data_IF_020934363652
#
_entry.id   IF_020934363652
#
_cell.length_a   1.000
_cell.length_b   1.000
_cell.length_c   1.000
_cell.angle_alpha   90.00
_cell.angle_beta   90.00
_cell.angle_gamma   90.00
#
_symmetry.space_group_name_H-M   'P 1'
#
loop_
_entity.id
_entity.type
_entity.pdbx_description
1 polymer ?
#
# COMPACT_ATOMS: atom_id res chain seq x y z
N UNK A 1 -30.86 19.78 35.39
CA UNK A 1 -29.64 19.54 35.75
C UNK A 1 -29.09 18.57 34.53
N UNK A 2 -28.63 19.24 33.17
CA UNK A 2 -27.92 18.50 32.14
C UNK A 2 -26.55 18.72 32.64
N UNK A 3 -25.90 17.76 32.18
CA UNK A 3 -24.41 17.75 32.20
C UNK A 3 -24.20 17.39 30.83
N UNK A 4 -23.43 18.15 29.97
CA UNK A 4 -22.87 17.98 28.72
C UNK A 4 -21.50 17.27 28.76
N UNK A 5 -21.44 15.87 28.64
CA UNK A 5 -20.34 15.56 28.42
C UNK A 5 -19.53 16.10 27.13
N UNK A 6 -18.17 17.18 26.74
CA UNK A 6 -17.70 17.29 26.00
C UNK A 6 -16.76 16.38 25.61
N UNK A 7 -16.76 15.13 24.45
CA UNK A 7 -15.80 14.08 24.18
C UNK A 7 -14.64 14.84 23.35
N UNK A 8 -13.50 15.44 24.28
CA UNK A 8 -12.24 15.70 23.44
C UNK A 8 -11.51 14.29 22.67
N UNK A 9 -11.76 14.17 21.58
CA UNK A 9 -11.16 13.85 20.90
C UNK A 9 -9.79 14.52 20.70
N UNK A 10 -8.84 13.62 21.12
CA UNK A 10 -7.47 13.84 21.03
C UNK A 10 -6.47 13.05 19.61
N UNK A 11 -6.44 13.82 18.87
CA UNK A 11 -5.57 13.22 17.92
C UNK A 11 -4.32 13.21 18.09
N UNK A 12 -3.67 12.29 18.97
CA UNK A 12 -2.15 12.58 18.68
C UNK A 12 -1.75 12.72 17.53
N UNK A 13 -1.76 13.67 16.78
CA UNK A 13 -0.52 14.19 15.50
C UNK A 13 0.72 13.61 15.87
N UNK A 14 1.34 11.74 16.01
CA UNK A 14 2.59 11.53 15.32
C UNK A 14 2.75 12.32 14.27
N UNK A 15 3.99 13.02 14.06
CA UNK A 15 4.73 13.12 13.29
C UNK A 15 4.94 12.57 12.19
N UNK A 16 4.51 12.86 10.53
CA UNK A 16 4.69 11.79 9.53
C UNK A 16 5.92 11.32 9.65
N UNK A 17 6.44 9.85 9.91
CA UNK A 17 7.44 9.40 9.44
C UNK A 17 8.06 9.63 8.38
N UNK A 18 9.31 10.09 7.94
CA UNK A 18 9.97 10.12 6.52
C UNK A 18 10.49 8.59 5.92
N UNK A 19 9.30 8.14 5.17
CA UNK A 19 10.16 6.24 4.57
C UNK A 19 11.21 6.53 3.60
N UNK A 20 12.39 6.37 3.89
CA UNK A 20 13.71 6.82 3.03
C UNK A 20 13.48 5.81 1.94
N UNK A 21 12.47 5.99 1.29
CA UNK A 21 11.84 4.67 0.25
C UNK A 21 13.55 4.00 -0.67
N UNK A 22 14.67 4.95 -0.98
CA UNK A 22 15.19 3.92 -1.11
C UNK A 22 16.44 2.90 -1.21
N UNK A 23 16.28 2.74 0.61
CA UNK A 23 16.75 2.13 2.02
C UNK A 23 16.12 1.05 1.84
N UNK A 24 14.70 1.31 1.59
CA UNK A 24 14.04 -0.17 2.00
C UNK A 24 14.30 -1.52 0.85
N UNK A 25 14.72 -2.35 1.74
CA UNK A 25 14.96 -3.72 1.14
C UNK A 25 13.68 -4.30 0.49
N UNK A 26 13.97 -4.99 -0.97
CA UNK A 26 12.33 -5.71 -1.37
C UNK A 26 11.29 -6.52 -1.01
N UNK A 27 10.79 -6.51 -0.82
CA UNK A 27 9.46 -7.45 0.27
C UNK A 27 9.78 -8.70 -0.62
N UNK A 28 10.27 -9.71 0.43
CA UNK A 28 10.54 -11.31 -0.19
C UNK A 28 9.13 -12.19 -0.20
N UNK A 29 8.84 -11.94 -1.36
CA UNK A 29 7.42 -12.70 -1.38
C UNK A 29 7.99 -13.94 -1.97
N UNK A 30 7.27 -15.27 -1.56
CA UNK A 30 7.34 -16.80 -2.02
C UNK A 30 7.24 -17.13 -3.68
N UNK A 31 5.76 -16.21 -4.10
CA UNK A 31 4.92 -15.83 -5.04
C UNK A 31 4.55 -14.98 -5.81
N UNK A 32 5.09 -14.19 -6.69
CA UNK A 32 4.97 -12.66 -6.90
C UNK A 32 3.03 -12.35 -7.05
N UNK A 33 2.39 -11.35 -6.52
CA UNK A 33 1.16 -11.01 -6.29
C UNK A 33 0.58 -10.82 -7.98
N UNK A 34 -0.28 -11.53 -8.25
CA UNK A 34 -0.73 -11.47 -9.86
C UNK A 34 -1.71 -10.64 -10.24
N UNK A 35 -1.71 -9.53 -11.06
CA UNK A 35 -2.60 -8.32 -11.80
C UNK A 35 -3.84 -8.96 -12.35
N UNK A 36 -4.93 -9.28 -11.72
CA UNK A 36 -6.36 -9.74 -12.65
C UNK A 36 -7.22 -8.73 -13.68
N UNK A 37 -7.81 -8.94 -14.50
CA UNK A 37 -8.26 -7.86 -15.25
C UNK A 37 -9.37 -7.14 -14.38
N UNK A 38 -9.89 -7.64 -13.30
CA UNK A 38 -11.04 -7.07 -12.65
C UNK A 38 -9.87 -6.32 -11.72
N UNK A 39 -9.54 -5.94 -10.86
CA UNK A 39 -8.16 -5.30 -10.58
C UNK A 39 -7.78 -3.73 -11.12
N UNK A 40 -7.61 -4.53 -12.99
CA UNK A 40 -7.48 -3.10 -13.80
C UNK A 40 -8.39 -2.51 -13.63
N UNK A 41 -9.78 -2.68 -13.81
CA UNK A 41 -10.49 -2.60 -14.34
C UNK A 41 -11.34 -1.34 -12.99
N UNK A 42 -10.99 -1.81 -11.95
CA UNK A 42 -11.11 -1.08 -10.42
C UNK A 42 -10.16 -0.02 -10.70
N UNK A 43 -8.82 0.08 -10.58
CA UNK A 43 -7.90 1.23 -10.69
C UNK A 43 -8.34 1.80 -11.92
N UNK A 44 -8.17 1.60 -12.98
CA UNK A 44 -9.08 2.34 -14.13
C UNK A 44 -10.26 3.75 -13.89
N UNK A 45 -11.37 2.83 -13.39
CA UNK A 45 -12.37 3.52 -13.01
C UNK A 45 -12.82 4.60 -11.83
N UNK A 46 -11.26 4.36 -11.28
CA UNK A 46 -10.96 5.30 -10.17
C UNK A 46 -10.06 6.40 -10.21
N UNK A 47 -9.35 6.13 -11.34
CA UNK A 47 -8.31 7.10 -11.62
C UNK A 47 -9.30 8.23 -12.63
N UNK A 48 -10.17 7.72 -13.61
CA UNK A 48 -11.06 8.47 -13.93
C UNK A 48 -12.32 8.80 -13.16
N UNK A 49 -12.87 8.63 -12.33
CA UNK A 49 -13.82 9.19 -11.57
C UNK A 49 -13.00 10.09 -10.64
N UNK A 50 -12.46 9.72 -10.17
CA UNK A 50 -11.62 11.03 -9.21
C UNK A 50 -11.18 11.80 -9.88
N UNK A 51 -10.79 12.27 -11.37
CA UNK A 51 -10.05 12.94 -12.06
C UNK A 51 -8.53 12.59 -11.91
N UNK A 52 -7.95 11.42 -11.15
CA UNK A 52 -6.14 11.58 -10.84
C UNK A 52 -5.51 11.88 -12.16
N UNK A 53 -4.00 12.62 -11.08
CA UNK A 53 -3.38 13.20 -12.36
C UNK A 53 -2.42 12.18 -12.64
N UNK A 54 -3.01 10.57 -13.49
CA UNK A 54 -2.28 9.92 -13.74
C UNK A 54 -2.90 8.81 -14.93
N UNK A 55 -1.58 8.71 -16.02
CA UNK A 55 -1.93 8.01 -17.38
C UNK A 55 -2.10 6.57 -17.00
N UNK A 56 -3.45 6.72 -17.70
CA UNK A 56 -4.04 5.24 -18.17
C UNK A 56 -4.46 5.43 -19.13
N UNK A 57 -4.40 3.73 -19.85
CA UNK A 57 -5.19 3.06 -20.80
C UNK A 57 -4.10 2.27 -21.95
N UNK A 58 -4.27 1.68 -23.13
CA UNK A 58 -3.76 0.48 -23.27
C UNK A 58 -2.19 0.86 -23.80
N UNK A 59 -1.15 -0.34 -23.07
CA UNK A 59 0.24 -0.03 -23.52
C UNK A 59 0.54 0.90 -22.65
N UNK A 60 -0.36 1.53 -21.23
CA UNK A 60 0.06 2.42 -20.24
C UNK A 60 0.62 1.40 -19.34
N UNK A 61 1.05 1.80 -18.09
CA UNK A 61 1.66 1.22 -16.60
C UNK A 61 1.49 2.15 -15.78
N UNK A 62 1.07 2.04 -15.17
CA UNK A 62 0.62 3.03 -13.35
C UNK A 62 1.29 1.83 -12.39
N UNK A 63 2.43 2.66 -11.31
CA UNK A 63 3.22 1.70 -10.47
C UNK A 63 3.07 2.43 -9.52
N UNK A 64 2.60 1.73 -7.88
CA UNK A 64 2.06 2.64 -6.75
C UNK A 64 3.51 1.65 -5.94
N UNK A 65 4.73 2.53 -5.25
CA UNK A 65 5.39 1.72 -3.70
C UNK A 65 4.84 1.64 -3.32
N UNK A 66 4.94 0.31 -1.98
CA UNK A 66 3.98 0.58 -0.45
C UNK A 66 5.02 -0.36 0.09
N UNK A 67 5.38 0.93 1.28
CA UNK A 67 6.36 0.38 2.28
C UNK A 67 5.70 -0.76 3.47
N UNK A 68 6.10 -1.93 3.59
CA UNK A 68 5.11 -2.63 4.77
C UNK A 68 6.12 -3.11 5.59
N UNK A 69 5.56 -3.07 6.73
CA UNK A 69 6.39 -3.02 7.95
C UNK A 69 6.14 -4.53 8.16
N UNK A 70 6.90 -5.44 8.45
CA UNK A 70 6.73 -6.95 8.87
C UNK A 70 7.22 -7.09 10.26
N UNK A 71 6.79 -7.94 10.80
CA UNK A 71 7.24 -8.49 12.31
C UNK A 71 8.38 -9.51 12.03
N UNK A 72 8.76 -9.89 13.24
CA UNK A 72 9.64 -11.29 13.32
C UNK A 72 9.28 -12.40 13.37
N UNK A 73 7.74 -12.15 13.09
CA UNK A 73 6.98 -13.67 12.77
C UNK A 73 6.48 -13.58 11.54
N UNK A 74 6.94 -12.80 10.58
CA UNK A 74 6.56 -12.65 9.24
C UNK A 74 5.11 -11.88 8.96
N UNK A 75 4.65 -11.67 10.31
CA UNK A 75 3.05 -11.08 10.19
C UNK A 75 3.25 -9.45 9.69
N UNK A 76 2.18 -9.27 8.77
CA UNK A 76 1.82 -7.80 8.37
C UNK A 76 1.47 -6.83 9.30
N UNK A 77 2.54 -5.62 9.87
CA UNK A 77 1.68 -5.17 11.02
C UNK A 77 1.30 -3.64 10.29
N UNK A 78 1.51 -3.33 8.96
CA UNK A 78 1.22 -1.86 8.56
C UNK A 78 1.85 -1.72 6.94
N UNK A 79 0.96 -1.46 6.37
CA UNK A 79 1.10 -0.64 4.66
C UNK A 79 1.09 0.84 4.23
N UNK A 80 1.96 1.41 4.11
CA UNK A 80 1.73 3.00 3.24
C UNK A 80 2.40 2.94 1.99
N UNK A 81 1.00 3.11 1.18
CA UNK A 81 1.76 3.59 -0.22
C UNK A 81 2.03 4.91 -0.46
N UNK A 82 3.00 4.96 -1.44
CA UNK A 82 3.84 6.56 -1.65
C UNK A 82 2.98 7.22 -2.39
N UNK A 83 2.53 8.02 -2.15
CA UNK A 83 1.85 9.16 -3.17
C UNK A 83 2.17 9.54 -4.40
N UNK A 84 1.03 9.32 -4.44
CA UNK A 84 1.18 9.49 -6.21
C UNK A 84 -0.37 10.21 -6.70
N UNK A 85 -0.71 11.17 -5.96
CA UNK A 85 -1.95 11.82 -5.92
C UNK A 85 -3.17 11.27 -6.42
N UNK A 86 -3.57 9.88 -6.21
CA UNK A 86 -4.68 9.51 -6.27
C UNK A 86 -4.99 8.41 -4.69
N UNK A 87 -5.82 9.21 -3.97
CA UNK A 87 -5.58 8.54 -3.03
C UNK A 87 -6.39 6.82 -2.57
N UNK A 88 -7.45 7.18 -3.17
CA UNK A 88 -8.10 5.57 -3.88
C UNK A 88 -7.09 4.30 -3.87
N UNK A 89 -6.36 4.51 -5.11
CA UNK A 89 -5.58 3.77 -5.75
C UNK A 89 -4.53 3.48 -4.85
N UNK A 90 -4.04 3.97 -4.25
CA UNK A 90 -2.88 4.57 -3.50
C UNK A 90 -3.32 3.29 -2.19
N UNK A 91 -4.68 3.58 -1.37
CA UNK A 91 -4.81 2.48 -0.37
C UNK A 91 -5.37 1.15 -0.94
N UNK A 92 -5.79 1.20 -1.72
CA UNK A 92 -6.13 -0.13 -2.79
C UNK A 92 -4.92 -0.81 -2.74
N UNK A 93 -4.05 -0.22 -3.18
CA UNK A 93 -2.63 -1.08 -3.63
C UNK A 93 -1.79 -1.65 -2.33
N UNK A 94 -2.26 -0.71 -1.34
CA UNK A 94 -1.56 -0.93 0.49
C UNK A 94 -2.44 -2.33 0.75
N UNK A 95 -3.91 -2.40 0.80
CA UNK A 95 -4.89 -3.21 1.29
C UNK A 95 -4.42 -4.86 -0.09
N UNK A 96 -4.52 -4.21 -1.07
CA UNK A 96 -3.76 -5.59 -1.89
C UNK A 96 -2.49 -6.09 -1.61
N UNK A 97 -1.09 -5.56 -1.36
CA UNK A 97 -0.02 -5.68 -0.51
C UNK A 97 -0.12 -6.37 0.56
N UNK A 98 -0.81 -5.61 1.25
CA UNK A 98 -0.96 -6.77 2.60
C UNK A 98 -1.79 -8.26 2.87
N UNK A 99 -2.80 -8.00 1.64
CA UNK A 99 -3.59 -8.99 1.46
C UNK A 99 -2.91 -10.21 0.57
N UNK A 100 -1.71 -9.97 -0.44
CA UNK A 100 -0.78 -10.62 -1.01
C UNK A 100 0.24 -11.61 -0.25
N UNK A 101 0.88 -10.43 1.12
CA UNK A 101 1.97 -10.79 1.84
C UNK A 101 1.80 -11.84 3.17
N UNK A 102 0.18 -11.59 3.07
CA UNK A 102 0.21 -12.55 4.43
C UNK A 102 0.30 -14.44 4.14
N UNK A 103 0.58 -14.63 5.20
CA UNK A 103 1.34 -15.85 4.65
C UNK A 103 2.35 -16.35 3.03
N UNK A 104 2.69 -15.56 2.46
CA UNK A 104 3.01 -15.31 1.26
C UNK A 104 4.74 -14.63 1.41
N UNK A 105 5.48 -14.32 2.42
CA UNK A 105 6.75 -14.24 2.67
C UNK A 105 7.74 -15.24 3.10
N UNK A 106 8.54 -15.24 2.31
CA UNK A 106 10.22 -16.07 2.62
C UNK A 106 10.28 -15.94 3.65
N UNK A 107 10.94 -17.40 4.59
CA UNK A 107 11.18 -17.18 6.01
C UNK A 107 12.60 -16.44 6.10
N UNK A 108 12.53 -15.62 7.22
CA UNK A 108 13.60 -14.74 7.79
C UNK A 108 13.98 -14.92 9.18
N UNK A 109 15.06 -15.08 9.79
CA UNK A 109 16.17 -14.68 10.61
C UNK A 109 15.98 -13.26 11.39
N UNK A 110 14.70 -13.06 11.43
CA UNK A 110 14.56 -11.83 11.80
C UNK A 110 13.98 -11.14 13.44
N UNK A 111 14.84 -10.64 13.99
CA UNK A 111 14.59 -10.46 15.19
C UNK A 111 13.76 -9.18 16.36
N UNK A 112 13.36 -8.27 15.06
CA UNK A 112 12.72 -7.28 15.35
C UNK A 112 12.26 -7.00 13.69
N UNK A 113 11.08 -6.06 13.70
CA UNK A 113 10.33 -5.28 13.12
C UNK A 113 10.77 -5.12 11.60
N UNK A 114 10.84 -5.02 10.90
CA UNK A 114 11.95 -4.29 9.32
C UNK A 114 10.71 -4.10 8.44
N UNK A 115 11.25 -2.49 7.50
CA UNK A 115 10.57 -2.17 6.68
C UNK A 115 10.80 -2.56 5.23
N UNK A 116 10.13 -3.13 4.21
CA UNK A 116 10.43 -3.43 3.02
C UNK A 116 9.59 -2.45 2.30
N UNK A 117 10.19 -2.53 0.71
CA UNK A 117 9.28 -1.64 -0.30
C UNK A 117 8.70 -3.17 -1.47
N UNK A 118 7.73 -2.69 -1.84
CA UNK A 118 7.24 -3.62 -3.08
C UNK A 118 6.46 -2.51 -3.94
N UNK A 119 6.67 -3.07 -5.07
CA UNK A 119 5.81 -1.95 -5.96
C UNK A 119 4.66 -3.15 -7.02
N UNK A 120 3.38 -2.39 -6.71
CA UNK A 120 2.32 -2.72 -7.44
C UNK A 120 2.14 -2.03 -8.79
N UNK A 121 2.32 -2.91 -9.88
CA UNK A 121 2.40 -2.61 -10.85
C UNK A 121 0.85 -2.80 -11.89
N UNK A 122 0.26 -2.15 -12.75
CA UNK A 122 -0.92 -1.94 -13.01
C UNK A 122 -0.65 -1.63 -14.66
N UNK A 123 -0.54 -2.79 -15.45
CA UNK A 123 0.03 -2.74 -17.00
C UNK A 123 -1.58 -3.24 -17.88
N UNK A 124 -1.86 -1.78 -18.72
CA UNK A 124 -3.40 -2.59 -19.47
C UNK A 124 -2.79 -2.54 -20.92
N UNK A 125 -3.27 -3.98 -21.06
CA UNK A 125 -2.82 -4.29 -22.77
C UNK A 125 -3.11 -3.38 -23.65
N UNK A 126 -2.32 -3.59 -24.66
CA UNK A 126 -2.72 -2.93 -25.94
C UNK A 126 -3.61 -3.16 -26.56
#
# INVERSE_FOLDING_TARGET
>A
MIATLALAVALQANPPRVIDWPSLAPLPYRAEPQITPDMLAFVANEVTTRKCPVAIGPGLTLSVDVAVLVDAQDNIRTTVPRAIQCPTVEQYAAAMVAGAARGNLLPRQASADQWYRTTVTFTWPK
#
